data_IF_117231630872
#
_entry.id   IF_117231630872
#
_cell.length_a   1.000
_cell.length_b   1.000
_cell.length_c   1.000
_cell.angle_alpha   90.00
_cell.angle_beta   90.00
_cell.angle_gamma   90.00
#
_symmetry.space_group_name_H-M   'P 1'
#
loop_
_entity.id
_entity.type
_entity.pdbx_description
1 polymer ?
#
# COMPACT_ATOMS: atom_id res chain seq x y z
N UNK A 1 -22.00 13.55 7.56
CA UNK A 1 -21.94 12.50 6.31
C UNK A 1 -21.39 13.08 5.29
N UNK A 2 -22.16 13.56 4.70
CA UNK A 2 -21.96 14.18 3.40
C UNK A 2 -20.70 14.92 2.89
N UNK A 3 -19.91 15.00 4.03
CA UNK A 3 -18.45 15.70 3.45
C UNK A 3 -17.28 14.10 3.55
N UNK A 4 -17.56 13.21 4.11
CA UNK A 4 -16.30 12.19 3.51
C UNK A 4 -16.92 11.38 2.46
N UNK A 5 -17.65 11.31 1.88
CA UNK A 5 -18.32 10.77 0.76
C UNK A 5 -17.52 11.15 -0.65
N UNK A 6 -16.83 12.35 -0.29
CA UNK A 6 -15.94 13.07 -1.68
C UNK A 6 -14.60 12.21 -1.38
N UNK A 7 -13.79 11.62 -0.71
CA UNK A 7 -12.89 11.85 -0.40
C UNK A 7 -11.98 9.91 -0.70
N UNK A 8 -12.71 8.76 -1.56
CA UNK A 8 -12.09 7.71 -1.96
C UNK A 8 -11.10 8.18 -3.34
N UNK A 9 -11.48 8.47 -3.97
CA UNK A 9 -10.92 8.83 -5.58
C UNK A 9 -10.79 10.02 -5.71
N UNK A 10 -9.67 10.87 -5.93
CA UNK A 10 -9.57 12.37 -6.09
C UNK A 10 -8.22 12.61 -7.16
N UNK A 11 -8.08 13.64 -7.71
CA UNK A 11 -7.09 13.92 -8.57
C UNK A 11 -6.15 14.34 -7.65
N UNK A 12 -4.46 14.44 -8.40
CA UNK A 12 -3.37 15.08 -8.10
C UNK A 12 -2.46 15.38 -9.03
N UNK A 13 -1.66 16.73 -9.28
CA UNK A 13 -0.60 16.56 -10.11
C UNK A 13 0.98 16.15 -9.73
N UNK A 14 0.88 14.76 -10.53
CA UNK A 14 1.95 14.01 -10.49
C UNK A 14 2.58 13.84 -11.56
N UNK A 15 1.86 14.43 -12.61
CA UNK A 15 2.30 13.91 -14.37
C UNK A 15 2.97 15.39 -15.55
N UNK A 16 3.25 16.53 -14.37
CA UNK A 16 3.80 17.31 -15.40
C UNK A 16 5.19 18.12 -15.22
N UNK A 17 6.53 17.40 -14.39
CA UNK A 17 7.37 18.65 -14.38
C UNK A 17 8.46 17.60 -13.91
N UNK A 18 9.74 17.92 -14.58
CA UNK A 18 10.93 17.11 -14.66
C UNK A 18 10.88 16.96 -13.29
N UNK A 19 11.19 16.04 -12.23
CA UNK A 19 11.08 15.29 -10.88
C UNK A 19 10.12 14.97 -10.27
N UNK A 20 9.08 14.34 -11.76
CA UNK A 20 7.76 13.16 -11.21
C UNK A 20 8.37 12.02 -9.75
N UNK A 21 7.63 12.14 -9.33
CA UNK A 21 7.72 11.60 -7.58
C UNK A 21 6.55 10.28 -7.88
N UNK A 22 6.38 9.70 -9.26
CA UNK A 22 5.76 8.51 -9.46
C UNK A 22 7.08 7.23 -10.03
N UNK A 23 7.10 5.90 -9.81
CA UNK A 23 7.60 5.18 -10.20
C UNK A 23 7.94 4.63 -11.77
N UNK A 24 7.08 4.99 -12.33
CA UNK A 24 6.49 4.46 -13.77
C UNK A 24 6.83 5.87 -14.75
N UNK A 25 7.64 6.97 -14.44
CA UNK A 25 7.60 8.17 -14.98
C UNK A 25 8.21 8.11 -16.33
N UNK A 26 9.18 6.99 -16.40
CA UNK A 26 10.20 6.92 -17.61
C UNK A 26 9.29 6.19 -18.60
N UNK A 27 8.10 5.36 -17.92
CA UNK A 27 7.00 5.04 -19.06
C UNK A 27 6.35 5.94 -19.13
N UNK A 28 5.79 6.32 -18.27
CA UNK A 28 4.98 7.74 -18.93
C UNK A 28 5.19 8.51 -19.60
N UNK A 29 6.41 8.90 -19.60
CA UNK A 29 6.89 9.81 -20.62
C UNK A 29 7.40 9.13 -21.89
N UNK A 30 7.30 7.87 -21.99
CA UNK A 30 7.62 7.08 -23.04
C UNK A 30 6.61 6.93 -23.74
N UNK A 31 5.19 6.75 -23.05
CA UNK A 31 3.93 6.90 -24.06
C UNK A 31 3.39 7.60 -24.58
N UNK A 32 3.56 8.57 -24.14
CA UNK A 32 3.29 10.26 -24.65
C UNK A 32 2.09 10.41 -24.43
N UNK A 33 1.46 11.43 -24.40
CA UNK A 33 -0.31 11.81 -23.66
C UNK A 33 -1.25 11.27 -24.73
N UNK A 34 -0.76 10.80 -25.95
CA UNK A 34 -2.35 10.48 -26.50
C UNK A 34 -2.85 9.20 -26.06
N UNK A 35 -4.13 8.70 -25.81
CA UNK A 35 -4.91 7.85 -25.24
C UNK A 35 -5.57 7.27 -26.02
N UNK A 36 -6.22 5.78 -26.04
CA UNK A 36 -7.13 5.19 -27.21
C UNK A 36 -8.18 5.76 -26.48
N UNK A 37 -9.42 5.68 -27.42
CA UNK A 37 -10.68 5.90 -26.69
C UNK A 37 -11.14 5.09 -25.95
N UNK A 38 -10.74 3.89 -26.43
CA UNK A 38 -11.26 2.46 -25.48
C UNK A 38 -10.78 2.29 -24.47
N UNK A 39 -9.21 2.31 -24.48
CA UNK A 39 -8.02 2.59 -22.72
C UNK A 39 -9.22 3.61 -22.10
N UNK A 40 -9.18 5.01 -22.44
CA UNK A 40 -10.58 6.23 -21.74
C UNK A 40 -11.30 5.64 -21.00
N UNK A 41 -12.35 5.28 -22.06
CA UNK A 41 -13.75 3.97 -21.67
C UNK A 41 -13.61 3.32 -20.35
N UNK A 42 -12.06 2.44 -20.68
CA UNK A 42 -11.96 0.98 -19.73
C UNK A 42 -11.30 2.31 -18.27
N UNK A 43 -10.39 2.96 -18.15
CA UNK A 43 -10.18 3.50 -16.95
C UNK A 43 -11.54 4.56 -16.19
N UNK A 44 -12.49 4.99 -17.01
CA UNK A 44 -13.60 5.67 -16.90
C UNK A 44 -14.43 4.52 -16.04
N UNK A 45 -14.57 3.31 -16.30
CA UNK A 45 -15.15 2.33 -15.53
C UNK A 45 -14.47 2.04 -14.35
N UNK A 46 -13.39 1.74 -14.59
CA UNK A 46 -12.22 1.71 -13.00
C UNK A 46 -12.69 2.72 -12.20
N UNK A 47 -12.38 3.69 -12.58
CA UNK A 47 -13.08 5.08 -11.32
C UNK A 47 -14.31 4.56 -10.84
N UNK A 48 -15.08 4.33 -11.41
CA UNK A 48 -16.73 3.91 -10.94
C UNK A 48 -16.82 3.04 -10.26
N UNK A 49 -16.35 1.89 -10.51
CA UNK A 49 -15.99 0.90 -9.85
C UNK A 49 -15.10 1.25 -8.44
N UNK A 50 -14.44 1.45 -8.36
CA UNK A 50 -13.43 2.44 -7.09
C UNK A 50 -14.28 3.10 -6.23
N UNK A 51 -15.11 3.62 -6.72
CA UNK A 51 -15.94 5.06 -6.00
C UNK A 51 -17.33 3.34 -5.17
N UNK A 52 -17.73 2.46 -5.64
CA UNK A 52 -18.96 1.61 -5.57
C UNK A 52 -18.20 0.56 -4.84
N UNK A 53 -16.94 0.26 -4.54
CA UNK A 53 -16.44 -1.14 -4.39
C UNK A 53 -15.09 -1.05 -3.08
N UNK A 54 -14.86 -0.03 -3.24
CA UNK A 54 -13.92 0.40 -2.06
C UNK A 54 -14.50 0.73 -0.39
N UNK A 55 -13.99 -0.28 0.45
CA UNK A 55 -14.54 -0.06 1.62
C UNK A 55 -14.49 1.86 1.80
N UNK A 56 -15.68 2.55 2.74
CA UNK A 56 -15.98 3.79 2.33
C UNK A 56 -15.17 4.25 4.07
N UNK A 57 -15.08 3.18 4.74
CA UNK A 57 -13.68 3.45 6.00
C UNK A 57 -12.71 4.25 5.93
N UNK A 58 -12.24 4.21 4.61
CA UNK A 58 -11.11 5.09 4.22
C UNK A 58 -9.86 4.08 4.49
N UNK A 59 -10.03 2.73 4.79
CA UNK A 59 -8.60 2.19 4.42
C UNK A 59 -7.88 1.81 2.83
N UNK A 60 -8.54 2.12 2.28
CA UNK A 60 -8.14 2.56 0.90
C UNK A 60 -8.21 3.34 -0.02
N UNK A 61 -7.36 4.92 -0.03
CA UNK A 61 -7.96 5.49 -1.22
C UNK A 61 -6.84 5.93 -2.67
N UNK A 62 -7.23 6.04 -3.64
CA UNK A 62 -7.02 6.34 -4.53
C UNK A 62 -6.59 8.10 -4.84
N UNK A 63 -5.64 8.31 -5.73
CA UNK A 63 -5.81 9.33 -6.38
C UNK A 63 -5.10 9.33 -8.04
N UNK A 64 -5.98 9.75 -8.81
CA UNK A 64 -5.73 9.49 -10.24
C UNK A 64 -4.74 10.89 -11.15
N UNK A 65 -3.50 11.02 -11.92
CA UNK A 65 -2.88 11.91 -12.54
C UNK A 65 -4.43 13.24 -12.97
N UNK A 66 -4.25 14.67 -12.97
CA UNK A 66 -4.90 15.25 -13.31
C UNK A 66 -4.81 15.48 -15.11
N UNK A 67 -3.85 15.11 -15.27
CA UNK A 67 -3.15 14.68 -17.06
C UNK A 67 -3.08 13.50 -17.57
N UNK A 68 -2.55 12.98 -16.87
CA UNK A 68 -2.34 11.42 -16.75
C UNK A 68 -3.49 10.44 -16.24
N UNK A 69 -4.20 10.28 -16.76
CA UNK A 69 -5.43 8.92 -16.31
C UNK A 69 -4.79 7.63 -16.12
N UNK A 70 -4.03 7.66 -16.92
CA UNK A 70 -3.43 5.99 -16.71
C UNK A 70 -2.02 6.13 -15.84
N UNK A 71 -2.01 7.24 -14.84
CA UNK A 71 -1.27 7.11 -13.66
C UNK A 71 -2.06 7.16 -12.46
N UNK A 72 -2.04 6.28 -11.37
CA UNK A 72 -2.20 6.53 -10.08
C UNK A 72 -1.97 6.26 -8.97
N UNK A 73 -1.82 6.53 -7.97
CA UNK A 73 -1.00 6.51 -6.44
C UNK A 73 -2.70 6.18 -5.60
N UNK A 74 -2.21 4.94 -4.98
CA UNK A 74 -2.89 4.29 -3.83
C UNK A 74 -2.44 4.52 -2.61
N UNK A 75 -3.27 4.93 -1.95
CA UNK A 75 -2.54 4.12 -0.56
C UNK A 75 -3.61 3.26 0.08
N UNK A 76 -3.16 2.41 1.22
CA UNK A 76 -4.01 1.21 1.57
C UNK A 76 -3.33 1.22 3.63
N UNK A 77 -4.00 1.78 4.21
CA UNK A 77 -3.77 1.44 5.37
C UNK A 77 -3.96 -0.31 5.95
N UNK A 78 -2.93 -0.48 6.74
CA UNK A 78 -2.78 -1.24 7.84
C UNK A 78 -4.17 -1.85 8.88
N UNK A 79 -3.97 -3.28 8.26
CA UNK A 79 -5.58 -3.24 9.54
C UNK A 79 -5.35 -3.75 10.84
N UNK A 80 -5.83 -3.58 11.73
CA UNK A 80 -5.64 -3.99 13.22
C UNK A 80 -5.88 -5.69 13.65
N UNK A 81 -4.87 -6.44 14.25
CA UNK A 81 -4.21 -7.57 13.99
C UNK A 81 -3.24 -7.72 13.43
N UNK A 82 -2.78 -6.99 12.66
CA UNK A 82 -1.91 -7.08 12.17
C UNK A 82 -0.73 -6.86 12.09
N UNK A 83 0.65 -6.91 12.22
CA UNK A 83 2.15 -6.23 12.29
C UNK A 83 2.34 -5.11 11.48
N UNK A 84 1.07 -4.71 10.81
CA UNK A 84 1.25 -3.48 9.47
C UNK A 84 -0.11 -2.06 9.91
N UNK A 85 -0.87 -2.70 11.43
CA UNK A 85 -1.84 -2.08 11.99
C UNK A 85 -1.97 -0.56 12.00
N UNK A 86 -2.19 0.49 11.36
CA UNK A 86 -2.75 1.54 11.08
C UNK A 86 -1.49 2.75 10.81
N UNK A 87 -0.66 2.04 9.54
CA UNK A 87 0.49 2.06 9.04
C UNK A 87 -0.19 2.31 7.51
N UNK A 88 0.22 3.12 6.91
CA UNK A 88 -0.25 3.59 5.93
C UNK A 88 0.77 3.29 4.30
N UNK A 89 0.50 2.25 3.58
CA UNK A 89 1.10 1.65 2.53
C UNK A 89 1.17 2.25 1.04
N UNK A 90 1.85 3.18 0.43
CA UNK A 90 1.49 3.95 -0.91
C UNK A 90 2.21 2.56 -2.01
N UNK A 91 1.31 3.30 -2.94
CA UNK A 91 1.82 2.38 -4.44
C UNK A 91 1.38 3.02 -5.40
N UNK A 92 2.66 3.17 -6.16
CA UNK A 92 2.04 3.75 -7.55
C UNK A 92 1.98 2.37 -8.22
N UNK A 93 0.75 3.10 -9.21
CA UNK A 93 -0.07 2.27 -10.24
C UNK A 93 0.68 3.16 -11.72
N UNK A 94 0.14 1.97 -12.78
CA UNK A 94 0.80 2.35 -14.05
C UNK A 94 -0.43 1.29 -15.18
N UNK A 95 -1.22 1.97 -15.66
CA UNK A 95 -2.46 1.71 -16.89
C UNK A 95 -1.47 1.76 -18.10
N UNK A 96 -0.55 0.27 -18.73
CA UNK A 96 -0.09 0.01 -19.99
C UNK A 96 -0.76 0.48 -21.11
N UNK A 97 -0.48 0.51 -22.57
CA UNK A 97 -1.08 0.76 -23.84
C UNK A 97 -1.82 -0.25 -23.44
N UNK A 98 -1.65 -1.35 -23.55
CA UNK A 98 -2.18 -2.43 -24.22
C UNK A 98 -3.46 -2.99 -22.74
N UNK A 99 -2.98 -1.95 -22.09
CA UNK A 99 -4.31 -1.88 -20.91
C UNK A 99 -6.06 -2.15 -21.54
N UNK A 100 -7.21 -3.06 -21.43
CA UNK A 100 -6.84 -3.86 -20.54
C UNK A 100 -6.48 -5.70 -20.84
N UNK A 101 -5.89 -5.59 -21.87
CA UNK A 101 -5.87 -6.49 -22.60
C UNK A 101 -4.38 -7.34 -21.90
N UNK A 102 -3.64 -6.55 -21.22
CA UNK A 102 -1.96 -7.11 -20.12
C UNK A 102 -2.86 -6.39 -18.56
N UNK A 103 -2.18 -6.74 -17.69
CA UNK A 103 -2.79 -6.30 -16.29
C UNK A 103 -1.82 -4.81 -16.04
N UNK A 104 -2.70 -3.97 -15.06
CA UNK A 104 -1.73 -3.20 -15.16
C UNK A 104 -0.65 -3.13 -13.70
N UNK A 105 0.58 -2.03 -13.66
CA UNK A 105 1.82 -2.46 -13.41
C UNK A 105 1.42 -1.44 -11.85
N UNK A 106 2.11 -2.26 -11.08
CA UNK A 106 1.98 -1.61 -9.41
C UNK A 106 3.30 -1.67 -8.39
N UNK A 107 3.66 -0.39 -8.03
CA UNK A 107 4.97 -0.42 -7.47
C UNK A 107 4.72 0.03 -5.46
N UNK A 108 5.20 -1.19 -4.62
CA UNK A 108 5.55 -0.47 -3.63
C UNK A 108 6.08 0.47 -3.07
N UNK A 109 5.95 1.93 -2.90
CA UNK A 109 6.94 2.68 -2.62
C UNK A 109 7.29 2.92 -1.45
N UNK A 110 6.78 2.12 -0.44
CA UNK A 110 7.09 1.66 1.20
C UNK A 110 7.95 0.98 1.57
N UNK A 111 9.47 1.13 0.99
CA UNK A 111 10.35 0.41 0.61
C UNK A 111 11.72 0.67 2.17
N UNK A 112 11.20 2.13 2.68
CA UNK A 112 12.40 2.09 3.27
C UNK A 112 13.47 2.55 2.56
N UNK A 113 13.28 2.65 1.11
CA UNK A 113 14.79 3.04 0.28
C UNK A 113 15.46 2.16 0.06
N UNK A 114 14.57 0.82 -0.31
CA UNK A 114 15.37 -0.72 -0.76
C UNK A 114 16.04 -1.30 0.30
N UNK A 115 15.77 -0.94 1.60
CA UNK A 115 15.94 -1.87 2.80
C UNK A 115 15.22 -2.64 3.65
N UNK A 116 13.85 -2.15 3.34
CA UNK A 116 12.86 -3.17 3.96
C UNK A 116 11.88 -3.94 3.02
N UNK A 117 12.10 -5.30 3.63
CA UNK A 117 10.97 -6.23 2.53
C UNK A 117 9.81 -6.31 3.66
N UNK A 118 8.73 -5.93 3.27
CA UNK A 118 7.86 -5.95 4.30
C UNK A 118 6.72 -6.65 4.04
N UNK A 119 6.74 -7.76 3.27
CA UNK A 119 6.18 -9.44 2.78
C UNK A 119 6.95 -10.24 1.86
N UNK A 120 6.95 -11.35 1.70
CA UNK A 120 7.38 -11.79 0.78
C UNK A 120 6.57 -11.95 -0.79
N UNK A 121 5.90 -10.61 -0.46
CA UNK A 121 5.13 -10.17 -2.06
C UNK A 121 4.97 -8.55 -1.54
N UNK A 122 5.60 -8.40 -1.36
CA UNK A 122 6.14 -6.84 -1.12
C UNK A 122 7.82 -6.85 -0.93
N UNK A 123 8.45 -6.85 -2.15
CA UNK A 123 9.76 -7.35 -2.03
C UNK A 123 10.52 -5.33 -1.97
N UNK A 124 11.79 -5.47 -0.72
CA UNK A 124 12.71 -4.29 -0.50
C UNK A 124 12.83 -3.49 -1.96
N UNK A 125 12.98 -3.89 -3.41
CA UNK A 125 13.15 -3.03 -4.48
C UNK A 125 11.74 -2.69 -5.14
N UNK A 126 10.69 -2.52 -4.54
CA UNK A 126 9.41 -2.01 -4.59
C UNK A 126 8.33 -3.03 -5.53
N UNK A 127 8.99 -4.61 -5.94
CA UNK A 127 7.96 -5.30 -6.43
C UNK A 127 7.40 -5.97 -5.60
N UNK A 128 5.36 -5.94 -6.37
CA UNK A 128 4.47 -6.24 -5.90
C UNK A 128 4.32 -7.78 -6.35
N UNK A 129 4.06 -8.92 -5.80
CA UNK A 129 3.82 -10.23 -6.49
C UNK A 129 2.32 -10.42 -6.15
N UNK A 130 1.25 -10.82 -7.22
CA UNK A 130 0.19 -11.14 -7.45
C UNK A 130 0.22 -11.49 -8.52
N UNK A 131 -1.05 -13.25 -7.91
CA UNK A 131 -1.32 -14.32 -8.90
C UNK A 131 -2.07 -13.21 -10.30
N UNK A 132 -2.97 -12.37 -9.31
CA UNK A 132 -3.92 -11.59 -10.48
C UNK A 132 -2.44 -10.41 -11.55
N UNK A 133 -1.74 -10.44 -10.80
CA UNK A 133 -0.66 -9.59 -12.08
C UNK A 133 0.25 -10.58 -12.63
N UNK A 134 0.17 -11.49 -12.41
CA UNK A 134 1.34 -12.68 -13.30
C UNK A 134 2.83 -12.45 -12.54
N UNK A 135 2.66 -11.73 -11.42
CA UNK A 135 4.49 -11.20 -10.83
C UNK A 135 4.55 -12.92 -9.73
N UNK A 136 3.88 -13.52 -8.84
CA UNK A 136 3.88 -14.25 -8.10
C UNK A 136 4.71 -15.52 -8.79
N UNK A 137 5.07 -15.77 -10.16
CA UNK A 137 6.01 -16.82 -10.61
C UNK A 137 5.33 -18.60 -10.41
N UNK A 138 4.18 -18.65 -9.81
CA UNK A 138 3.63 -19.89 -9.59
C UNK A 138 2.55 -19.88 -10.83
N UNK A 139 2.72 -20.93 -11.71
CA UNK A 139 1.48 -21.58 -12.43
C UNK A 139 0.24 -22.01 -11.60
N UNK A 140 0.10 -21.02 -10.50
CA UNK A 140 -1.32 -20.87 -9.82
C UNK A 140 -2.58 -21.21 -10.40
N UNK A 141 -3.46 -20.88 -9.77
CA UNK A 141 -5.13 -21.10 -10.22
C UNK A 141 -5.01 -20.31 -11.27
N UNK A 142 -5.14 -20.73 -13.03
CA UNK A 142 -5.46 -19.84 -13.74
C UNK A 142 -6.80 -18.92 -13.52
N UNK A 143 -7.89 -19.28 -13.13
CA UNK A 143 -9.28 -18.26 -12.41
C UNK A 143 -8.42 -17.33 -11.79
N UNK A 144 -7.36 -17.39 -10.76
CA UNK A 144 -6.69 -16.09 -10.29
C UNK A 144 -5.72 -15.29 -11.09
N UNK A 145 -5.57 -15.87 -12.45
CA UNK A 145 -5.14 -14.79 -13.42
C UNK A 145 -5.72 -13.85 -14.24
N UNK A 146 -4.95 -12.84 -14.56
CA UNK A 146 -5.97 -11.06 -14.86
C UNK A 146 -6.27 -11.85 -16.16
N UNK A 147 -7.99 -11.04 -16.16
CA UNK A 147 -8.71 -11.60 -17.13
C UNK A 147 -9.19 -10.01 -17.70
N UNK A 148 -9.04 -9.79 -18.99
CA UNK A 148 -9.17 -8.40 -19.45
C UNK A 148 -10.50 -7.54 -19.88
N UNK A 149 -11.42 -8.64 -19.09
CA UNK A 149 -13.32 -8.33 -19.04
C UNK A 149 -13.78 -8.50 -18.04
N UNK A 150 -13.05 -8.87 -17.04
CA UNK A 150 -13.60 -9.31 -15.36
C UNK A 150 -12.63 -8.50 -14.19
N UNK A 151 -11.63 -8.22 -14.25
CA UNK A 151 -10.29 -7.81 -13.56
C UNK A 151 -10.20 -6.26 -13.04
N UNK A 152 -10.14 -5.90 -12.43
CA UNK A 152 -9.94 -4.17 -11.76
C UNK A 152 -8.85 -4.14 -10.49
N UNK A 153 -8.73 -2.99 -10.78
CA UNK A 153 -7.38 -2.33 -9.92
C UNK A 153 -8.37 -2.49 -8.41
N UNK A 154 -9.75 -2.42 -8.29
CA UNK A 154 -10.56 -2.89 -6.81
C UNK A 154 -10.43 -4.33 -6.62
N UNK A 155 -9.84 -4.99 -7.65
CA UNK A 155 -9.55 -6.26 -6.82
C UNK A 155 -7.93 -6.37 -6.89
N UNK A 156 -7.60 -5.76 -7.43
CA UNK A 156 -5.65 -5.79 -6.85
C UNK A 156 -5.67 -5.10 -5.41
N UNK A 157 -5.69 -3.72 -5.14
CA UNK A 157 -6.22 -3.24 -3.82
C UNK A 157 -6.53 -3.77 -2.67
N UNK A 158 -7.81 -4.95 -3.13
CA UNK A 158 -8.18 -5.61 -2.37
C UNK A 158 -7.58 -6.83 -1.81
N UNK A 159 -7.35 -7.54 -2.52
CA UNK A 159 -6.11 -8.84 -3.12
C UNK A 159 -4.72 -8.44 -2.10
N UNK A 160 -4.08 -6.88 -2.09
CA UNK A 160 -3.32 -6.79 -1.60
C UNK A 160 -3.36 -6.67 0.28
N UNK A 161 -4.87 -5.71 0.61
CA UNK A 161 -4.98 -5.79 1.84
C UNK A 161 -5.55 -6.97 2.06
N UNK A 162 -6.19 -8.22 1.60
CA UNK A 162 -6.39 -9.00 2.24
C UNK A 162 -5.57 -10.23 2.34
N UNK A 163 -4.39 -10.59 1.24
CA UNK A 163 -3.91 -11.59 1.19
C UNK A 163 -2.06 -11.33 1.62
N UNK A 164 -1.81 -10.03 1.69
CA UNK A 164 -0.29 -9.58 1.65
C UNK A 164 -0.53 -8.59 2.91
N UNK A 165 -1.05 -7.80 3.62
CA UNK A 165 -1.55 -7.40 5.23
C UNK A 165 -2.09 -8.03 6.10
N UNK A 166 -1.51 -9.05 6.18
CA UNK A 166 -2.18 -10.31 6.74
C UNK A 166 -1.55 -10.11 8.23
N UNK A 167 -2.22 -11.01 9.41
CA UNK A 167 -1.13 -11.29 10.48
C UNK A 167 -0.80 -12.57 10.17
N UNK A 168 0.68 -12.18 10.75
CA UNK A 168 1.37 -13.76 10.72
C UNK A 168 2.09 -13.90 9.11
N UNK A 169 2.54 -12.78 8.90
CA UNK A 169 2.75 -12.67 7.11
C UNK A 169 3.94 -13.75 6.94
N UNK A 170 4.95 -13.91 8.11
CA UNK A 170 5.70 -14.98 7.63
C UNK A 170 5.17 -16.62 6.91
N UNK A 171 4.23 -16.40 6.65
CA UNK A 171 2.80 -17.20 6.39
C UNK A 171 2.90 -17.13 4.92
N UNK A 172 3.08 -16.41 4.63
CA UNK A 172 3.00 -16.00 2.53
C UNK A 172 4.37 -16.43 2.51
N UNK A 173 5.38 -16.75 2.72
CA UNK A 173 7.50 -17.73 2.41
C UNK A 173 6.97 -18.64 1.52
N UNK A 174 7.28 -19.24 0.52
CA UNK A 174 7.08 -20.30 0.03
C UNK A 174 8.05 -21.15 1.05
N UNK A 175 7.41 -22.56 1.25
CA UNK A 175 7.95 -23.36 2.02
C UNK A 175 7.75 -23.64 3.52
N UNK A 176 6.67 -22.59 3.68
CA UNK A 176 7.28 -22.52 5.32
C UNK A 176 5.69 -23.09 6.03
N UNK A 177 6.22 -24.47 6.29
CA UNK A 177 5.59 -24.96 7.46
C UNK A 177 4.90 -24.44 8.74
N UNK A 178 3.45 -23.87 8.78
CA UNK A 178 2.71 -23.59 9.55
C UNK A 178 2.20 -24.58 10.68
N UNK A 179 1.72 -23.83 11.65
CA UNK A 179 0.69 -24.43 13.33
C UNK A 179 1.63 -25.48 13.64
N UNK A 180 3.07 -24.98 13.78
CA UNK A 180 4.15 -25.68 14.89
C UNK A 180 4.63 -24.80 15.71
N UNK A 181 5.22 -24.83 16.77
CA UNK A 181 5.59 -24.25 18.06
C UNK A 181 7.13 -23.21 17.17
N UNK A 182 7.57 -24.08 16.43
CA UNK A 182 8.57 -23.07 15.89
C UNK A 182 8.44 -22.24 14.71
N UNK A 183 7.12 -22.67 14.36
CA UNK A 183 6.72 -21.37 13.16
C UNK A 183 6.16 -20.48 14.19
N UNK A 184 5.59 -20.17 15.53
CA UNK A 184 5.34 -19.18 15.87
C UNK A 184 5.98 -18.06 16.67
N UNK A 185 6.92 -19.47 17.00
CA UNK A 185 8.43 -18.27 17.33
C UNK A 185 9.09 -17.32 15.97
N UNK A 186 8.87 -18.30 15.13
CA UNK A 186 9.64 -17.40 14.36
C UNK A 186 8.84 -16.10 13.55
N UNK A 187 7.44 -16.46 13.51
CA UNK A 187 6.47 -16.03 13.47
C UNK A 187 6.13 -14.34 13.80
N UNK A 188 6.51 -14.44 15.34
CA UNK A 188 6.53 -13.36 16.73
C UNK A 188 7.56 -12.94 16.60
N UNK A 189 9.35 -13.29 15.98
CA UNK A 189 9.98 -12.20 15.78
C UNK A 189 9.50 -11.94 14.37
N UNK A 190 9.60 -12.34 13.47
CA UNK A 190 9.31 -11.47 11.97
C UNK A 190 8.16 -10.31 12.03
N UNK A 191 7.25 -10.87 13.01
CA UNK A 191 6.14 -9.91 13.24
C UNK A 191 6.87 -8.40 13.95
N UNK A 192 7.60 -8.82 15.11
CA UNK A 192 8.19 -7.48 15.74
C UNK A 192 9.48 -6.66 14.88
N UNK A 193 10.06 -7.43 13.68
CA UNK A 193 10.40 -6.75 12.88
C UNK A 193 9.59 -5.80 12.02
N UNK A 194 8.88 -6.58 11.63
CA UNK A 194 7.71 -5.67 11.51
C UNK A 194 6.93 -4.18 11.93
N UNK A 195 6.44 -4.81 13.14
CA UNK A 195 6.58 -3.41 14.01
C UNK A 195 7.07 -2.06 13.71
N UNK A 196 8.47 -2.47 14.07
CA UNK A 196 9.51 -1.84 13.44
C UNK A 196 9.50 -0.96 11.76
N UNK A 197 9.37 -1.64 11.08
CA UNK A 197 9.30 -1.41 9.93
C UNK A 197 8.33 -0.27 9.62
N UNK A 198 7.08 -0.76 10.02
CA UNK A 198 5.65 -0.01 9.98
C UNK A 198 5.30 1.48 10.80
N UNK A 199 6.21 1.77 12.13
CA UNK A 199 6.36 2.68 12.47
C UNK A 199 7.09 3.37 11.84
N UNK A 200 8.48 3.14 11.38
CA UNK A 200 9.11 3.82 10.69
C UNK A 200 9.11 4.33 9.29
N UNK A 201 8.26 3.71 8.47
CA UNK A 201 8.34 3.35 7.08
C UNK A 201 6.87 3.79 6.09
N UNK A 202 5.81 3.49 7.19
CA UNK A 202 4.08 3.04 7.06
C UNK A 202 3.57 4.56 8.34
N UNK A 203 4.35 5.01 9.11
CA UNK A 203 3.49 6.10 9.95
C UNK A 203 4.83 7.04 9.72
N UNK A 204 5.54 7.31 10.52
CA UNK A 204 6.67 8.16 10.63
C UNK A 204 7.17 9.26 8.79
N UNK A 205 7.12 7.98 8.27
CA UNK A 205 7.45 8.51 7.24
C UNK A 205 6.62 9.21 6.02
N UNK A 206 5.17 8.83 5.93
CA UNK A 206 4.04 9.56 5.48
C UNK A 206 3.86 10.56 6.27
N UNK A 207 4.06 10.97 7.47
CA UNK A 207 3.81 12.04 8.15
C UNK A 207 4.73 13.45 8.50
N UNK A 208 5.98 12.77 8.10
CA UNK A 208 7.17 14.03 7.93
C UNK A 208 7.19 14.36 6.19
N UNK A 209 6.76 13.40 5.24
CA UNK A 209 6.30 13.55 4.10
C UNK A 209 5.36 13.22 3.27
N UNK A 210 3.88 14.20 3.55
CA UNK A 210 3.00 12.99 3.39
C UNK A 210 3.45 12.89 1.41
N UNK A 211 2.61 11.77 0.97
CA UNK A 211 2.31 11.62 0.01
C UNK A 211 1.39 12.47 -1.09
N UNK A 212 1.69 13.00 -2.22
CA UNK A 212 1.19 14.44 -2.98
C UNK A 212 -0.44 13.95 -3.09
N UNK A 213 -1.34 14.42 -2.74
CA UNK A 213 -2.44 14.12 -2.99
C UNK A 213 -2.93 13.32 -1.94
N UNK A 214 -2.23 13.56 -1.04
CA UNK A 214 -2.91 12.34 0.23
C UNK A 214 -2.49 12.96 1.51
N UNK A 215 -2.21 14.57 1.52
CA UNK A 215 -1.40 15.23 2.48
C UNK A 215 -2.58 15.42 4.06
N UNK A 216 -3.81 15.87 3.36
CA UNK A 216 -5.34 15.98 4.10
C UNK A 216 -5.31 14.34 4.84
N UNK A 217 -5.14 13.31 4.05
CA UNK A 217 -5.98 11.93 4.43
C UNK A 217 -5.22 11.28 5.51
N UNK A 218 -3.75 11.64 5.28
CA UNK A 218 -2.39 11.10 6.24
C UNK A 218 -2.57 12.24 7.38
N UNK A 219 -2.71 12.85 7.60
CA UNK A 219 -3.23 14.17 9.16
C UNK A 219 -4.34 13.61 9.59
N UNK A 220 -5.23 13.35 9.12
CA UNK A 220 -6.78 13.15 9.30
C UNK A 220 -6.59 11.76 9.51
N UNK A 221 -6.23 10.64 8.90
CA UNK A 221 -6.23 9.31 9.54
C UNK A 221 -5.08 9.43 11.14
N UNK A 222 -3.89 9.91 10.69
CA UNK A 222 -3.14 9.91 12.46
C UNK A 222 -3.87 10.67 13.15
N UNK A 223 -4.45 11.52 12.90
CA UNK A 223 -5.02 12.56 13.86
C UNK A 223 -6.13 12.08 14.67
N UNK A 224 -7.16 11.61 13.94
CA UNK A 224 -8.33 10.70 14.41
C UNK A 224 -7.95 8.91 14.93
N UNK A 225 -6.71 8.55 14.81
CA UNK A 225 -6.58 7.15 15.32
C UNK A 225 -5.34 7.96 16.25
N UNK A 226 -4.88 8.93 16.34
CA UNK A 226 -4.06 9.60 17.40
C UNK A 226 -3.44 8.36 18.84
N UNK A 227 -5.46 8.33 19.81
CA UNK A 227 -5.21 7.57 20.63
C UNK A 227 -4.99 6.02 20.53
N UNK A 228 -5.49 4.98 19.44
CA UNK A 228 -5.29 4.09 19.13
C UNK A 228 -3.90 3.72 18.65
N UNK A 229 -3.29 4.46 18.11
CA UNK A 229 -2.19 4.56 17.85
C UNK A 229 -1.26 4.22 18.82
N UNK A 230 -1.23 5.46 19.77
CA UNK A 230 -0.47 5.63 21.00
C UNK A 230 -0.54 4.33 21.88
N UNK A 231 -1.80 3.32 21.98
CA UNK A 231 -1.85 2.56 22.51
C UNK A 231 -1.18 1.56 22.32
N UNK A 232 -1.15 1.16 20.93
CA UNK A 232 -0.80 -0.13 19.88
C UNK A 232 0.23 0.48 20.26
N UNK A 233 1.26 1.06 19.89
CA UNK A 233 2.91 1.61 19.74
C UNK A 233 3.50 1.13 21.04
N UNK A 234 2.94 1.64 22.40
CA UNK A 234 3.35 1.13 23.56
C UNK A 234 3.28 -0.58 24.18
N UNK A 235 2.12 -1.00 23.75
CA UNK A 235 2.08 -2.45 23.29
C UNK A 235 3.07 -3.25 22.57
N UNK A 236 3.07 -2.79 21.70
CA UNK A 236 4.34 -2.98 20.91
C UNK A 236 5.94 -2.93 21.61
N UNK A 237 5.97 -1.94 21.78
CA UNK A 237 7.23 -1.42 22.79
C UNK A 237 7.41 -2.38 24.05
N UNK A 238 5.96 -2.67 24.54
CA UNK A 238 6.11 -3.45 25.76
C UNK A 238 6.28 -5.29 25.39
N UNK A 239 6.29 -5.35 24.37
CA UNK A 239 6.20 -7.35 23.90
C UNK A 239 6.90 -7.21 22.74
N UNK A 240 7.79 -6.68 22.32
CA UNK A 240 8.95 -6.48 21.74
C UNK A 240 10.20 -7.18 22.32
N UNK A 241 10.75 -8.02 21.89
CA UNK A 241 12.31 -8.62 22.07
C UNK A 241 13.45 -7.33 22.30
N UNK A 242 14.30 -8.03 23.07
CA UNK A 242 15.50 -7.29 23.63
C UNK A 242 16.17 -6.56 22.02
N UNK A 243 16.23 -7.47 21.09
CA UNK A 243 16.59 -6.90 19.52
C UNK A 243 16.09 -5.73 19.35
N UNK A 244 14.80 -5.35 19.15
CA UNK A 244 13.85 -4.78 18.27
C UNK A 244 13.66 -3.38 19.22
N UNK A 245 13.31 -3.59 20.55
CA UNK A 245 12.68 -2.97 21.50
C UNK A 245 13.13 -1.64 21.53
N UNK A 246 14.88 -1.59 21.38
CA UNK A 246 15.20 -0.14 21.84
C UNK A 246 15.36 0.48 20.28
N UNK A 247 15.25 -0.02 19.21
CA UNK A 247 14.71 0.60 18.08
C UNK A 247 13.59 0.85 17.66
N UNK A 248 12.28 0.52 18.45
CA UNK A 248 11.40 0.71 18.33
C UNK A 248 10.80 1.59 19.33
N UNK A 249 11.10 1.58 20.44
CA UNK A 249 11.29 2.47 21.24
C UNK A 249 11.65 3.76 20.88
N UNK A 250 12.83 3.90 20.36
CA UNK A 250 13.00 5.21 19.76
C UNK A 250 12.65 5.92 18.49
N UNK A 251 11.96 5.02 17.60
CA UNK A 251 11.23 5.42 16.60
C UNK A 251 9.36 5.91 17.51
N UNK A 252 8.93 5.14 18.15
CA UNK A 252 7.58 5.38 18.61
C UNK A 252 7.85 6.90 19.28
N UNK A 253 8.38 7.54 19.89
CA UNK A 253 8.96 8.64 20.57
C UNK A 253 8.98 9.62 19.29
N UNK A 254 9.80 9.38 18.59
CA UNK A 254 9.83 10.12 17.19
C UNK A 254 7.99 10.17 16.35
N UNK A 255 7.94 9.06 16.42
CA UNK A 255 6.25 9.23 15.93
C UNK A 255 5.29 10.27 17.22
N UNK A 256 5.34 10.13 18.49
CA UNK A 256 4.36 10.99 19.22
C UNK A 256 4.78 12.22 19.44
N UNK A 257 6.26 12.38 18.97
CA UNK A 257 6.45 14.22 19.09
C UNK A 257 5.63 14.36 17.53
N UNK A 258 5.38 14.05 16.83
CA UNK A 258 4.87 14.72 15.70
C UNK A 258 3.55 14.17 15.40
N UNK A 259 3.04 13.12 16.46
CA UNK A 259 1.60 13.72 16.56
C UNK A 259 0.60 14.54 17.70
N UNK A 260 2.02 14.74 18.38
CA UNK A 260 1.25 16.01 19.03
C UNK A 260 1.38 17.09 18.51
N UNK A 261 2.09 17.45 17.17
CA UNK A 261 2.06 18.68 16.38
C UNK A 261 0.92 18.71 15.46
N UNK A 262 0.31 17.53 14.93
CA UNK A 262 -0.94 17.39 14.27
C UNK A 262 -2.03 18.42 15.02
#
# INVERSE_FOLDING_TARGET
MEAMEQHLTGEAAFGEKEGMVHHFSKQLIKAGGSMLPAKRRRLLKELREMRSRLPAEGAILVRHDEVRFDAMKAIIVGTAGTPYANGIFLFDIYFPSEYPSCPLQIFNCTTGGGTVEMNSNLYSDGKVCLSLLGTSGSDGDKEARWNSETSSLVQVLLSIQAFILVPQPLANYPGVEKGTDAFQRRSDAFDQDLWLATVRHAMLAPLRHPPLGFEEAVRTHFGLRRGVLRRQCLEWVRDANDAVQPRLASAVQELFALLDAL
#
